data_IF_005150699524
#
_entry.id   IF_005150699524
#
_cell.length_a   1.000
_cell.length_b   1.000
_cell.length_c   1.000
_cell.angle_alpha   90.00
_cell.angle_beta   90.00
_cell.angle_gamma   90.00
#
_symmetry.space_group_name_H-M   'P 1'
#
loop_
_entity.id
_entity.type
_entity.pdbx_description
1 polymer ?
#
# COMPACT_ATOMS: atom_id res chain seq x y z
N UNK A 1 14.01 46.98 51.00
CA UNK A 1 13.54 46.58 49.71
C UNK A 1 14.05 45.46 49.82
N UNK A 2 13.15 43.92 50.03
CA UNK A 2 12.74 42.88 49.89
C UNK A 2 13.34 42.06 48.64
N UNK A 3 14.28 41.59 48.23
CA UNK A 3 14.45 41.01 46.70
C UNK A 3 13.74 39.36 46.92
N UNK A 4 12.53 39.99 45.87
CA UNK A 4 12.05 37.96 45.61
C UNK A 4 12.72 37.37 44.74
N UNK A 5 13.34 36.59 45.28
CA UNK A 5 14.12 35.66 44.44
C UNK A 5 13.20 34.98 43.65
N UNK A 6 13.15 35.38 41.95
CA UNK A 6 12.21 34.58 41.58
C UNK A 6 12.99 33.12 40.72
N UNK A 7 12.44 31.74 41.42
CA UNK A 7 12.86 30.58 41.14
C UNK A 7 12.72 30.14 40.15
N UNK A 8 13.42 30.34 39.22
CA UNK A 8 13.90 29.88 37.90
C UNK A 8 12.68 28.37 37.81
N UNK A 9 11.81 28.76 36.89
CA UNK A 9 10.70 27.70 36.62
C UNK A 9 11.27 26.67 35.49
N UNK A 10 12.49 27.15 34.96
CA UNK A 10 13.06 26.79 33.43
C UNK A 10 13.33 24.93 34.21
N UNK A 11 13.50 24.73 34.76
CA UNK A 11 13.66 23.00 35.54
C UNK A 11 12.41 22.50 35.28
N UNK A 12 11.69 23.22 35.92
CA UNK A 12 9.62 22.00 35.45
C UNK A 12 9.47 22.36 34.16
N UNK A 13 9.39 23.03 33.14
CA UNK A 13 9.23 23.16 31.89
C UNK A 13 9.93 22.33 31.46
N UNK A 14 11.36 21.69 31.48
CA UNK A 14 12.13 20.50 31.21
C UNK A 14 11.77 19.23 31.63
N UNK A 15 11.06 18.96 32.66
CA UNK A 15 10.68 17.92 33.46
C UNK A 15 9.57 17.47 32.37
N UNK A 16 8.43 18.23 32.47
CA UNK A 16 7.52 18.36 32.19
C UNK A 16 7.59 18.01 30.31
N UNK A 17 8.83 18.81 29.52
CA UNK A 17 8.68 18.49 28.23
C UNK A 17 9.56 16.89 28.02
N UNK A 18 10.10 16.26 28.76
CA UNK A 18 10.85 15.03 28.92
C UNK A 18 10.10 13.61 29.00
N UNK A 19 8.61 14.09 29.65
CA UNK A 19 7.88 13.27 30.14
C UNK A 19 6.84 12.91 28.67
N UNK A 20 6.21 14.39 28.66
CA UNK A 20 5.54 14.58 26.79
C UNK A 20 5.99 14.16 25.41
N UNK A 21 7.16 14.85 25.30
CA UNK A 21 7.81 14.91 24.38
C UNK A 21 8.04 13.24 23.80
N UNK A 22 8.16 12.23 24.49
CA UNK A 22 8.68 10.85 23.75
C UNK A 22 7.04 10.30 23.10
N UNK A 23 6.23 10.61 24.53
CA UNK A 23 4.59 10.82 24.02
C UNK A 23 4.24 11.24 22.32
N UNK A 24 5.08 11.90 22.18
CA UNK A 24 4.14 13.18 20.86
C UNK A 24 4.58 12.77 19.75
N UNK A 25 6.18 12.07 20.22
CA UNK A 25 7.23 12.05 18.93
C UNK A 25 6.84 10.60 18.71
N UNK A 26 6.46 9.15 19.21
CA UNK A 26 5.63 8.13 19.23
C UNK A 26 4.36 8.23 18.57
N UNK A 27 3.33 9.25 18.70
CA UNK A 27 2.45 9.63 17.79
C UNK A 27 2.74 10.23 16.49
N UNK A 28 3.64 10.94 16.33
CA UNK A 28 4.00 11.51 14.85
C UNK A 28 4.79 9.85 14.56
N UNK A 29 4.88 9.14 14.94
CA UNK A 29 5.98 7.78 14.05
C UNK A 29 5.06 6.77 14.00
N UNK A 30 3.59 6.36 14.53
CA UNK A 30 2.77 6.00 14.41
C UNK A 30 1.97 6.54 13.49
N UNK A 31 1.55 7.35 13.39
CA UNK A 31 1.26 8.40 12.34
C UNK A 31 1.55 8.43 10.55
N UNK A 32 2.84 8.54 10.70
CA UNK A 32 3.45 8.41 9.20
C UNK A 32 3.49 7.08 9.22
N UNK A 33 3.88 5.83 9.65
CA UNK A 33 3.43 4.34 9.54
C UNK A 33 2.32 4.12 8.93
N UNK A 34 1.07 4.49 10.29
CA UNK A 34 -0.45 4.09 9.18
C UNK A 34 -0.66 5.12 8.33
N UNK A 35 0.16 6.22 7.59
CA UNK A 35 -0.38 6.90 6.40
C UNK A 35 0.28 5.94 5.39
N UNK A 36 1.64 5.63 5.50
CA UNK A 36 2.43 4.65 4.77
C UNK A 36 1.68 3.44 4.32
N UNK A 37 1.27 2.59 5.35
CA UNK A 37 0.28 1.29 5.33
C UNK A 37 -0.97 2.15 4.55
N UNK A 38 -1.88 2.70 4.62
CA UNK A 38 -2.60 3.07 3.46
C UNK A 38 -2.51 3.51 2.58
N UNK A 39 -1.73 3.96 2.09
CA UNK A 39 -0.83 4.57 0.84
C UNK A 39 -0.90 2.68 -0.16
N UNK A 40 0.22 2.00 0.76
CA UNK A 40 0.27 0.34 -0.26
C UNK A 40 -0.96 -0.09 0.10
N UNK A 41 -2.20 0.18 0.87
CA UNK A 41 -3.49 -0.69 0.67
C UNK A 41 -4.35 -0.11 -0.56
N UNK A 42 -4.41 1.08 -0.47
CA UNK A 42 -4.98 2.00 -1.90
C UNK A 42 -3.89 1.84 -2.87
N UNK A 43 -2.68 1.56 -3.18
CA UNK A 43 -1.88 1.62 -4.25
C UNK A 43 -2.56 -0.18 -4.80
N UNK A 44 -2.07 -1.38 -3.60
CA UNK A 44 -2.37 -2.42 -3.92
C UNK A 44 -4.01 -2.67 -4.98
N UNK A 45 -4.76 -1.94 -4.06
CA UNK A 45 -6.18 -2.01 -4.59
C UNK A 45 -6.15 -1.10 -6.37
N UNK A 46 -5.62 0.07 -6.23
CA UNK A 46 -5.27 0.47 -7.67
C UNK A 46 -4.94 -0.38 -8.72
N UNK A 47 -3.88 -1.38 -8.19
CA UNK A 47 -2.66 -2.14 -9.20
C UNK A 47 -3.38 -3.34 -9.39
N UNK A 48 -4.40 -3.85 -8.97
CA UNK A 48 -4.90 -4.58 -8.97
C UNK A 48 -6.08 -4.18 -10.32
N UNK A 49 -7.12 -3.01 -9.74
CA UNK A 49 -8.10 -2.61 -11.03
C UNK A 49 -6.72 -2.46 -12.60
N UNK A 50 -6.15 -1.85 -12.55
CA UNK A 50 -5.17 -1.74 -13.93
C UNK A 50 -4.69 -2.47 -14.17
N UNK A 51 -4.30 -3.85 -13.73
CA UNK A 51 -4.05 -4.94 -14.12
C UNK A 51 -5.17 -5.48 -14.90
N UNK A 52 -6.66 -6.06 -14.69
CA UNK A 52 -7.95 -6.23 -15.10
C UNK A 52 -8.02 -5.44 -15.96
N UNK A 53 -7.86 -3.76 -15.84
CA UNK A 53 -8.13 -3.40 -17.26
C UNK A 53 -6.96 -3.78 -17.95
N UNK A 54 -5.75 -3.80 -18.02
CA UNK A 54 -5.12 -4.18 -18.70
C UNK A 54 -5.39 -5.34 -19.70
N UNK A 55 -5.51 -6.41 -19.27
CA UNK A 55 -6.04 -7.71 -19.34
C UNK A 55 -7.08 -7.90 -20.57
N UNK A 56 -8.34 -6.94 -20.21
CA UNK A 56 -9.58 -6.72 -21.07
C UNK A 56 -9.15 -6.80 -23.00
N UNK A 57 -8.09 -6.04 -23.03
CA UNK A 57 -7.41 -5.69 -24.51
C UNK A 57 -7.67 -6.78 -24.70
N UNK A 58 -7.54 -7.08 -26.49
CA UNK A 58 -7.17 -8.46 -26.94
C UNK A 58 -6.09 -8.78 -27.41
N UNK A 59 -5.61 -9.83 -27.23
CA UNK A 59 -4.05 -10.69 -27.30
C UNK A 59 -3.18 -10.11 -26.12
N UNK A 60 -3.65 -9.43 -25.39
CA UNK A 60 -3.35 -9.51 -23.47
C UNK A 60 -2.76 -10.71 -23.69
N UNK A 61 -1.20 -10.69 -22.50
CA UNK A 61 -0.68 -11.74 -22.01
C UNK A 61 -0.42 -10.98 -20.63
N UNK A 62 -0.44 -12.86 -19.79
CA UNK A 62 -0.56 -12.68 -18.25
C UNK A 62 0.75 -11.80 -18.36
N UNK A 63 2.06 -11.96 -18.84
CA UNK A 63 3.11 -11.19 -18.31
C UNK A 63 2.95 -9.55 -18.42
N UNK A 64 2.13 -9.14 -19.64
CA UNK A 64 1.78 -7.33 -20.20
C UNK A 64 0.76 -6.95 -18.77
N UNK A 65 -0.08 -7.93 -17.94
CA UNK A 65 -0.57 -7.82 -16.75
C UNK A 65 0.01 -7.49 -15.45
N UNK A 66 0.94 -8.49 -15.27
CA UNK A 66 2.25 -8.30 -14.28
C UNK A 66 2.93 -7.11 -14.40
N UNK A 67 3.16 -6.85 -15.52
CA UNK A 67 4.06 -5.48 -16.03
C UNK A 67 3.31 -4.20 -16.01
N UNK A 68 2.13 -4.16 -15.74
CA UNK A 68 0.97 -3.26 -15.70
C UNK A 68 0.85 -2.96 -14.08
N UNK A 69 0.73 -3.77 -13.49
CA UNK A 69 0.65 -4.39 -11.53
C UNK A 69 1.88 -3.55 -11.14
N UNK A 70 3.33 -4.09 -11.96
CA UNK A 70 4.60 -3.73 -11.44
C UNK A 70 5.09 -2.28 -11.40
N UNK A 71 4.43 -1.76 -12.93
CA UNK A 71 4.49 -0.21 -12.90
C UNK A 71 4.39 0.46 -12.09
N UNK A 72 2.99 -0.10 -11.27
CA UNK A 72 1.45 0.98 -10.75
C UNK A 72 2.07 0.92 -9.08
N UNK A 73 2.39 0.05 -9.03
CA UNK A 73 3.23 -0.47 -7.38
C UNK A 73 4.86 0.03 -7.50
N UNK A 74 5.54 0.34 -8.53
CA UNK A 74 6.52 0.98 -8.62
C UNK A 74 6.84 2.39 -8.83
N UNK A 75 5.66 2.96 -9.02
CA UNK A 75 5.32 4.08 -9.08
C UNK A 75 5.36 4.99 -7.27
N UNK A 76 4.51 4.24 -6.67
CA UNK A 76 4.52 4.69 -5.29
C UNK A 76 5.40 3.70 -4.19
N UNK A 77 6.28 3.22 -4.95
CA UNK A 77 7.76 2.41 -4.28
C UNK A 77 7.17 1.41 -3.13
N UNK A 78 6.15 0.56 -3.66
CA UNK A 78 5.56 -0.37 -3.33
C UNK A 78 6.37 -1.86 -3.42
N UNK A 79 7.08 -2.38 -2.71
CA UNK A 79 7.77 -3.63 -2.46
C UNK A 79 7.48 -4.77 -1.84
N UNK A 80 7.81 -5.81 -2.08
CA UNK A 80 7.43 -7.56 -1.34
C UNK A 80 6.14 -7.75 -1.89
N UNK A 81 5.47 -7.40 -3.31
CA UNK A 81 4.39 -7.93 -3.22
C UNK A 81 4.51 -9.17 -4.90
N UNK A 82 3.33 -9.83 -4.41
CA UNK A 82 2.79 -11.15 -5.63
C UNK A 82 1.70 -10.36 -6.85
N UNK A 83 1.78 -10.99 -7.72
CA UNK A 83 0.98 -11.07 -8.37
C UNK A 83 0.48 -12.36 -8.82
N UNK A 84 -1.32 -12.76 -8.87
CA UNK A 84 -1.57 -13.46 -9.30
C UNK A 84 -2.57 -13.54 -10.43
N UNK A 85 -2.72 -13.68 -11.88
CA UNK A 85 -3.27 -13.66 -12.59
C UNK A 85 -3.87 -15.02 -12.83
N UNK A 86 -5.43 -14.86 -13.06
CA UNK A 86 -6.34 -16.04 -13.28
C UNK A 86 -7.77 -15.55 -14.39
N UNK A 87 -7.40 -16.55 -15.60
CA UNK A 87 -6.69 -17.88 -16.04
C UNK A 87 -5.45 -17.24 -16.42
N UNK A 88 -4.41 -18.31 -16.28
CA UNK A 88 -2.96 -18.45 -17.20
C UNK A 88 -2.93 -19.57 -17.89
N UNK A 89 -2.37 -19.51 -19.01
CA UNK A 89 -2.48 -18.46 -19.82
C UNK A 89 -3.94 -17.58 -19.88
N UNK A 90 -4.18 -16.49 -20.41
CA UNK A 90 -5.10 -15.49 -21.03
C UNK A 90 -5.06 -15.94 -22.80
N UNK A 91 -6.45 -16.51 -23.26
CA UNK A 91 -6.57 -17.04 -24.63
C UNK A 91 -7.51 -16.48 -24.54
N UNK A 92 -8.44 -16.08 -26.45
CA UNK A 92 -9.42 -15.59 -26.78
C UNK A 92 -10.84 -16.31 -26.40
N UNK A 93 -10.73 -17.39 -25.81
CA UNK A 93 -12.31 -17.84 -25.01
C UNK A 93 -12.14 -17.49 -23.51
N UNK A 94 -11.06 -17.04 -23.20
CA UNK A 94 -11.20 -15.94 -21.60
C UNK A 94 -11.82 -15.51 -21.78
N UNK A 95 -13.04 -15.21 -20.58
CA UNK A 95 -14.33 -14.52 -20.66
C UNK A 95 -14.11 -13.50 -19.96
N UNK A 96 -13.59 -13.89 -18.58
CA UNK A 96 -12.80 -13.46 -17.04
C UNK A 96 -11.95 -13.41 -16.88
N UNK A 97 -11.34 -12.24 -16.57
CA UNK A 97 -10.06 -12.51 -16.14
C UNK A 97 -9.65 -11.07 -14.46
N UNK A 98 -9.27 -12.71 -13.56
CA UNK A 98 -9.35 -12.07 -11.99
C UNK A 98 -7.77 -12.03 -11.97
N UNK A 99 -7.46 -10.61 -11.13
CA UNK A 99 -5.99 -10.51 -11.23
C UNK A 99 -6.14 -9.71 -9.30
N UNK A 100 -5.33 -10.90 -8.88
CA UNK A 100 -5.30 -10.65 -7.04
C UNK A 100 -3.94 -9.99 -7.26
N UNK A 101 -3.20 -9.17 -6.60
CA UNK A 101 -2.19 -8.39 -5.94
C UNK A 101 -2.20 -8.75 -4.24
N UNK A 102 -1.21 -8.85 -3.71
CA UNK A 102 -1.06 -8.78 -2.31
C UNK A 102 0.84 -8.73 -1.96
N UNK A 103 0.80 -7.44 -1.06
CA UNK A 103 1.51 -7.04 -0.61
C UNK A 103 2.11 -6.95 0.68
N UNK A 104 3.68 -6.80 1.50
CA UNK A 104 3.59 -7.44 2.49
C UNK A 104 4.19 -6.18 3.53
N UNK A 105 3.03 -5.53 4.41
CA UNK A 105 3.30 -4.25 5.35
C UNK A 105 4.59 -3.74 5.97
N UNK A 106 5.21 -5.16 6.67
CA UNK A 106 6.30 -5.12 6.99
C UNK A 106 7.45 -4.46 6.55
N UNK A 107 7.52 -4.78 4.90
CA UNK A 107 8.71 -4.32 3.49
C UNK A 107 8.57 -2.84 3.46
N UNK A 108 7.54 -2.72 3.55
CA UNK A 108 6.46 -1.33 2.84
C UNK A 108 6.94 -0.58 4.29
N UNK A 109 7.35 -0.74 5.52
CA UNK A 109 7.42 0.69 6.81
C UNK A 109 8.28 1.37 6.37
N UNK A 110 8.08 2.53 6.94
CA UNK A 110 9.50 3.34 6.61
C UNK A 110 10.37 3.48 8.46
N UNK A 111 9.94 3.03 9.53
CA UNK A 111 10.35 3.33 10.38
C UNK A 111 10.90 2.93 11.70
N UNK A 112 9.60 1.83 11.59
CA UNK A 112 9.34 0.58 12.79
C UNK A 112 8.71 -0.46 12.02
N UNK A 113 9.38 -1.46 11.62
CA UNK A 113 8.37 -2.62 10.50
C UNK A 113 7.75 -3.13 11.70
N UNK A 114 8.38 -3.41 12.86
CA UNK A 114 7.54 -4.32 13.98
C UNK A 114 6.32 -3.97 14.02
N UNK A 115 5.57 -3.25 13.65
CA UNK A 115 3.93 -2.63 13.90
C UNK A 115 3.30 -3.33 12.98
N UNK A 116 3.80 -3.89 11.52
CA UNK A 116 3.46 -4.49 10.44
C UNK A 116 3.81 -5.90 9.99
N UNK A 117 4.68 -6.52 11.15
CA UNK A 117 5.39 -7.60 11.10
C UNK A 117 4.34 -8.79 10.56
N UNK A 118 4.69 -9.62 9.40
CA UNK A 118 4.03 -10.83 8.81
C UNK A 118 2.38 -9.97 8.39
N UNK A 119 2.11 -8.81 8.31
CA UNK A 119 0.80 -8.30 8.07
C UNK A 119 0.90 -8.20 6.22
N UNK A 120 0.08 -8.68 5.52
CA UNK A 120 -0.22 -7.97 4.16
C UNK A 120 -1.63 -7.73 3.91
N UNK A 121 -1.19 -7.07 3.05
CA UNK A 121 -2.48 -6.47 2.09
C UNK A 121 -2.76 -7.33 0.94
N UNK A 122 -4.24 -7.89 0.73
CA UNK A 122 -4.81 -8.55 -0.44
C UNK A 122 -5.54 -7.64 -1.04
N UNK A 123 -5.79 -7.47 -2.48
CA UNK A 123 -6.90 -7.27 -3.36
C UNK A 123 -6.65 -7.72 -4.63
N UNK A 124 -8.25 -8.01 -4.71
CA UNK A 124 -8.99 -8.39 -5.92
C UNK A 124 -9.56 -7.47 -7.12
N UNK A 125 -9.26 -7.82 -8.20
CA UNK A 125 -10.26 -7.72 -9.46
C UNK A 125 -10.15 -8.17 -10.40
N UNK A 126 -11.61 -8.54 -10.41
CA UNK A 126 -12.40 -9.05 -12.10
C UNK A 126 -13.07 -8.42 -12.81
N UNK A 127 -12.58 -8.73 -14.18
CA UNK A 127 -12.84 -7.90 -15.48
C UNK A 127 -13.47 -9.03 -16.40
N UNK A 128 -14.22 -8.54 -17.09
CA UNK A 128 -15.07 -9.37 -18.47
C UNK A 128 -14.42 -9.04 -19.37
N UNK A 129 -13.67 -9.81 -20.20
CA UNK A 129 -12.82 -9.40 -21.75
C UNK A 129 -13.69 -8.90 -23.07
N UNK A 130 -13.98 -8.17 -23.59
CA UNK A 130 -14.76 -7.68 -25.06
C UNK A 130 -14.52 -8.44 -26.28
N UNK A 131 -13.82 -9.14 -26.39
CA UNK A 131 -13.35 -10.61 -27.25
C UNK A 131 -14.27 -11.48 -27.16
N UNK A 132 -15.07 -12.03 -25.66
CA UNK A 132 -16.04 -12.51 -25.62
C UNK A 132 -17.12 -12.06 -25.75
N UNK A 133 -17.67 -10.96 -26.08
CA UNK A 133 -19.02 -9.83 -26.48
C UNK A 133 -18.63 -10.29 -28.00
N UNK A 134 -17.73 -10.09 -28.79
CA UNK A 134 -17.94 -10.27 -30.10
C UNK A 134 -18.06 -11.63 -30.85
N UNK A 135 -18.29 -13.34 -30.15
CA UNK A 135 -18.63 -13.97 -30.84
C UNK A 135 -20.41 -15.06 -29.88
N UNK A 136 -20.82 -13.89 -29.78
CA UNK A 136 -22.12 -13.48 -29.27
C UNK A 136 -22.93 -13.23 -30.45
N UNK A 137 -22.66 -11.83 -31.41
CA UNK A 137 -23.31 -11.50 -32.38
C UNK A 137 -22.68 -12.04 -34.28
#
# INVERSE_FOLDING_TARGET
>A
MRRKNTVRRRGSAAVEAALVLPLLIGLFVASIEFSRANTVRNSVENAAYEGARRSILPGCTVAQVEDSVQDALNAVNVSGFAVVVTPDPIDETTEEVTVTVTARLDENAYTVPQFFSGREVASTCTLRRESALSLIE
#
